data_IF_082811618901
#
_entry.id   IF_082811618901
#
_cell.length_a   1.000
_cell.length_b   1.000
_cell.length_c   1.000
_cell.angle_alpha   90.00
_cell.angle_beta   90.00
_cell.angle_gamma   90.00
#
_symmetry.space_group_name_H-M   'P 1'
#
loop_
_entity.id
_entity.type
_entity.pdbx_description
1 polymer ?
#
# COMPACT_ATOMS: atom_id res chain seq x y z
N UNK A 1 -9.87 18.87 -44.49
CA UNK A 1 -10.36 18.76 -43.59
C UNK A 1 -10.60 17.15 -42.85
N UNK A 2 -10.30 16.59 -43.92
CA UNK A 2 -10.06 15.03 -43.34
C UNK A 2 -8.78 14.59 -42.71
N UNK A 3 -7.92 14.93 -43.18
CA UNK A 3 -6.38 14.58 -43.08
C UNK A 3 -6.10 15.06 -41.26
N UNK A 4 -6.44 16.56 -40.48
CA UNK A 4 -6.52 17.17 -39.53
C UNK A 4 -7.11 16.07 -38.59
N UNK A 5 -8.75 15.40 -38.65
CA UNK A 5 -9.29 14.82 -38.03
C UNK A 5 -9.33 13.27 -37.78
N UNK A 6 -7.85 12.60 -38.91
CA UNK A 6 -7.17 11.90 -39.38
C UNK A 6 -5.80 11.45 -38.07
N UNK A 7 -5.55 12.54 -38.20
CA UNK A 7 -3.97 12.75 -37.50
C UNK A 7 -4.49 12.68 -35.75
N UNK A 8 -6.15 13.97 -35.64
CA UNK A 8 -6.37 13.72 -34.42
C UNK A 8 -6.92 12.61 -33.61
N UNK A 9 -7.38 11.38 -34.43
CA UNK A 9 -8.34 10.45 -34.14
C UNK A 9 -7.04 9.11 -33.32
N UNK A 10 -5.79 9.07 -34.82
CA UNK A 10 -4.59 8.47 -34.45
C UNK A 10 -3.92 9.02 -32.95
N UNK A 11 -3.48 10.23 -32.80
CA UNK A 11 -3.57 10.55 -31.61
C UNK A 11 -4.15 10.20 -30.16
N UNK A 12 -5.14 10.55 -30.04
CA UNK A 12 -6.21 10.18 -29.28
C UNK A 12 -6.39 8.84 -28.99
N UNK A 13 -5.95 7.82 -30.06
CA UNK A 13 -6.03 6.50 -29.39
C UNK A 13 -4.84 5.86 -29.64
N UNK A 14 -3.51 6.19 -29.87
CA UNK A 14 -2.38 6.05 -29.37
C UNK A 14 -2.44 6.28 -27.89
N UNK A 15 -2.84 7.25 -27.36
CA UNK A 15 -2.46 8.06 -25.82
C UNK A 15 -3.64 7.13 -25.07
N UNK A 16 -4.83 6.68 -25.73
CA UNK A 16 -6.11 5.77 -24.79
C UNK A 16 -4.77 4.33 -24.49
N UNK A 17 -4.60 4.11 -25.85
CA UNK A 17 -3.51 2.60 -25.92
C UNK A 17 -2.77 2.75 -25.06
N UNK A 18 -1.80 3.61 -24.86
CA UNK A 18 -0.29 4.17 -24.08
C UNK A 18 -0.97 3.93 -22.38
N UNK A 19 -2.38 4.69 -22.06
CA UNK A 19 -2.67 4.68 -20.63
C UNK A 19 -3.18 3.86 -20.57
N UNK A 20 -3.89 3.10 -21.08
CA UNK A 20 -4.75 1.53 -20.76
C UNK A 20 -3.07 0.52 -20.45
N UNK A 21 -1.92 0.43 -20.96
CA UNK A 21 -1.17 0.06 -21.30
C UNK A 21 -0.48 -0.06 -20.11
N UNK A 22 0.23 1.23 -20.02
CA UNK A 22 0.86 1.88 -18.63
C UNK A 22 0.54 1.45 -17.48
N UNK A 23 -1.04 1.53 -16.81
CA UNK A 23 -1.50 1.69 -15.97
C UNK A 23 -0.98 -0.07 -15.78
N UNK A 24 -1.80 -1.03 -16.25
CA UNK A 24 -1.15 -2.79 -15.77
C UNK A 24 0.72 -2.50 -15.41
N UNK A 25 0.89 -2.45 -16.26
CA UNK A 25 2.54 -2.08 -16.50
C UNK A 25 3.24 -1.52 -15.15
N UNK A 26 2.74 -0.74 -15.33
CA UNK A 26 3.10 0.27 -13.82
C UNK A 26 2.88 -0.62 -12.58
N UNK A 27 1.82 -0.75 -12.27
CA UNK A 27 1.12 -2.11 -11.04
C UNK A 27 2.13 -3.58 -11.09
N UNK A 28 2.05 -4.12 -12.51
CA UNK A 28 3.18 -5.02 -12.07
C UNK A 28 4.64 -5.02 -12.17
N UNK A 29 5.48 -3.71 -12.30
CA UNK A 29 6.65 -3.39 -12.12
C UNK A 29 6.40 -2.74 -10.55
N UNK A 30 5.03 -2.49 -9.88
CA UNK A 30 4.78 -1.91 -8.86
C UNK A 30 4.40 -2.75 -7.85
N UNK A 31 4.55 -4.29 -7.98
CA UNK A 31 4.97 -5.57 -7.23
C UNK A 31 6.38 -5.33 -6.63
N UNK A 32 6.14 -4.83 -5.54
CA UNK A 32 7.81 -4.19 -5.01
C UNK A 32 8.06 -5.96 -5.31
N UNK A 33 9.32 -5.68 -5.70
CA UNK A 33 10.37 -7.20 -5.58
C UNK A 33 10.99 -6.80 -3.77
N UNK A 34 10.34 -7.78 -3.17
CA UNK A 34 10.27 -7.93 -1.88
C UNK A 34 12.05 -8.54 -1.50
N UNK A 35 12.38 -7.90 -2.37
CA UNK A 35 14.37 -7.48 -1.83
C UNK A 35 15.08 -7.36 -0.45
N UNK A 36 14.47 -8.23 0.17
CA UNK A 36 15.10 -8.08 1.54
C UNK A 36 15.75 -6.53 2.39
N UNK A 37 14.75 -5.50 2.22
CA UNK A 37 15.44 -4.60 3.26
C UNK A 37 14.99 -5.33 4.53
N UNK A 38 15.90 -5.11 5.52
CA UNK A 38 16.09 -5.17 7.13
C UNK A 38 14.64 -4.00 7.34
N UNK A 39 13.54 -5.29 7.34
CA UNK A 39 11.96 -5.07 7.71
C UNK A 39 11.80 -5.36 9.69
N UNK A 40 12.03 -4.30 9.93
CA UNK A 40 11.61 -4.40 11.69
C UNK A 40 10.33 -5.07 11.65
N UNK A 41 9.81 -5.68 12.78
CA UNK A 41 8.34 -6.00 13.12
C UNK A 41 8.15 -5.26 14.62
N UNK A 42 7.18 -5.17 14.67
CA UNK A 42 6.01 -4.61 15.43
C UNK A 42 4.89 -4.36 15.83
N UNK A 43 4.65 -4.38 17.10
CA UNK A 43 3.20 -4.44 17.81
C UNK A 43 2.49 -2.74 17.73
N UNK A 44 1.47 -2.68 16.53
CA UNK A 44 0.87 -1.62 16.48
C UNK A 44 -0.83 -1.57 17.04
N UNK A 45 -1.00 -0.53 17.92
CA UNK A 45 -2.29 -0.32 18.49
C UNK A 45 -2.87 0.64 17.88
N UNK A 46 -4.33 -0.12 16.83
CA UNK A 46 -5.16 1.20 16.32
C UNK A 46 -5.49 2.20 17.08
N UNK A 47 -4.85 3.40 16.31
CA UNK A 47 -5.29 4.33 17.28
C UNK A 47 -6.44 5.31 16.91
N UNK A 48 -6.46 5.24 15.38
CA UNK A 48 -7.71 5.79 14.89
C UNK A 48 -7.81 5.57 13.33
N UNK A 49 -9.10 5.35 12.88
CA UNK A 49 -9.38 4.58 11.26
C UNK A 49 -10.14 5.59 10.77
N UNK A 50 -9.19 6.47 9.73
CA UNK A 50 -9.97 7.91 8.71
C UNK A 50 -9.60 7.48 7.49
N UNK A 51 -8.63 8.02 6.84
CA UNK A 51 -8.68 7.92 5.32
C UNK A 51 -7.65 6.75 5.46
N UNK A 52 -6.45 7.01 6.19
CA UNK A 52 -5.65 6.03 6.79
C UNK A 52 -5.65 5.38 7.65
N UNK A 53 -5.12 4.29 8.17
CA UNK A 53 -4.88 3.70 9.88
C UNK A 53 -4.05 4.04 10.87
N UNK A 54 -4.09 4.62 11.64
CA UNK A 54 -2.92 5.31 12.49
C UNK A 54 -2.68 4.28 13.80
N UNK A 55 -1.31 3.56 13.73
CA UNK A 55 -1.18 3.04 14.86
C UNK A 55 -0.13 3.06 16.13
N UNK A 56 0.02 3.07 17.45
CA UNK A 56 1.06 3.19 18.11
C UNK A 56 1.77 2.37 18.04
N UNK A 57 3.02 2.22 17.69
CA UNK A 57 3.77 0.91 17.59
C UNK A 57 4.82 0.89 18.62
N UNK A 58 4.90 -0.18 18.86
CA UNK A 58 5.78 -0.95 20.27
C UNK A 58 6.53 -2.20 19.45
N UNK A 59 7.87 -1.78 19.64
CA UNK A 59 9.13 -2.66 18.78
C UNK A 59 9.72 -3.78 20.25
N UNK A 60 10.34 -4.87 19.70
CA UNK A 60 11.00 -5.38 20.80
C UNK A 60 12.22 -4.97 21.08
N UNK A 61 12.40 -3.39 20.30
CA UNK A 61 14.06 -3.32 21.06
C UNK A 61 13.75 -1.97 21.79
N UNK A 62 12.20 -1.89 22.30
CA UNK A 62 11.53 -0.67 23.27
C UNK A 62 11.50 0.47 22.51
N UNK A 63 11.56 0.49 21.28
CA UNK A 63 11.11 1.56 20.62
C UNK A 63 9.71 1.62 20.27
N UNK A 64 9.30 3.31 20.69
CA UNK A 64 8.04 3.57 20.25
C UNK A 64 7.79 4.53 19.41
N UNK A 65 6.32 4.61 18.63
CA UNK A 65 6.13 5.66 17.50
C UNK A 65 5.02 5.11 17.35
N UNK A 66 4.75 6.59 16.03
CA UNK A 66 3.14 6.41 15.55
C UNK A 66 3.16 6.42 13.78
N UNK A 67 3.09 5.42 13.45
CA UNK A 67 3.11 4.93 12.20
C UNK A 67 1.58 4.66 11.58
N UNK A 68 1.43 4.95 10.20
CA UNK A 68 0.28 4.78 9.43
C UNK A 68 0.38 3.34 8.59
N UNK A 69 -0.63 2.86 8.58
CA UNK A 69 -1.01 1.52 7.47
C UNK A 69 -1.17 2.14 6.58
N UNK A 70 -0.51 1.44 5.24
CA UNK A 70 -0.63 1.93 4.14
C UNK A 70 -2.12 0.73 3.21
N UNK A 71 -3.08 1.33 2.68
CA UNK A 71 -3.93 0.80 2.47
C UNK A 71 -3.42 0.42 0.98
N UNK A 72 -3.94 -1.06 1.02
CA UNK A 72 -3.75 -1.59 -0.48
C UNK A 72 -4.68 -2.03 -0.78
N UNK A 73 -4.59 -1.85 -2.44
CA UNK A 73 -6.19 -2.03 -2.88
C UNK A 73 -7.03 -3.18 -3.00
N UNK A 74 -6.11 -4.40 -1.47
CA UNK A 74 -7.13 -5.38 -1.47
C UNK A 74 -7.13 -5.18 0.38
N UNK A 75 -7.00 -4.30 0.44
CA UNK A 75 -7.13 -4.41 2.18
C UNK A 75 -8.35 -3.58 2.32
N UNK A 76 -9.49 -4.02 1.54
CA UNK A 76 -11.32 -3.88 1.80
C UNK A 76 -11.00 -3.60 3.74
N UNK A 77 -10.51 -4.58 4.11
CA UNK A 77 -10.61 -4.89 5.75
C UNK A 77 -10.22 -3.94 6.60
N UNK A 78 -9.38 -2.70 6.25
CA UNK A 78 -8.68 -2.03 7.31
C UNK A 78 -9.62 -1.24 7.41
N UNK A 79 -10.69 -0.92 7.31
CA UNK A 79 -12.07 0.02 7.58
C UNK A 79 -12.96 -0.74 8.76
N UNK A 80 -12.84 -2.24 8.80
CA UNK A 80 -13.72 -2.46 9.58
C UNK A 80 -12.60 -2.45 11.03
N UNK A 81 -11.67 -1.78 11.02
CA UNK A 81 -10.50 -2.19 12.27
C UNK A 81 -11.51 -0.86 13.29
N UNK A 82 -11.13 -1.00 14.47
CA UNK A 82 -11.31 -0.51 15.69
C UNK A 82 -10.36 -0.01 16.43
N UNK A 83 -10.50 1.37 17.17
CA UNK A 83 -9.76 1.62 18.15
C UNK A 83 -8.90 0.94 19.24
N UNK A 84 -7.76 0.89 19.56
CA UNK A 84 -7.63 -0.33 20.30
C UNK A 84 -7.36 -1.86 20.27
N UNK A 85 -7.39 -2.18 18.97
CA UNK A 85 -7.22 -3.44 18.47
C UNK A 85 -5.36 -3.53 18.26
N UNK A 86 -4.89 -4.88 18.39
CA UNK A 86 -3.45 -5.30 18.00
C UNK A 86 -3.27 -5.29 16.93
N UNK A 87 -2.67 -5.33 16.19
CA UNK A 87 -2.05 -5.46 14.88
C UNK A 87 -0.69 -6.08 14.96
N UNK A 88 -0.22 -7.20 14.17
CA UNK A 88 1.38 -7.03 14.04
C UNK A 88 1.65 -6.41 12.83
N UNK A 89 2.58 -5.57 12.40
CA UNK A 89 3.14 -4.67 11.49
C UNK A 89 4.58 -4.81 11.12
N UNK A 90 4.78 -4.82 10.11
CA UNK A 90 6.29 -4.61 9.43
C UNK A 90 6.81 -3.29 9.02
N UNK A 91 7.61 -2.69 9.36
CA UNK A 91 7.91 -1.30 8.51
C UNK A 91 9.99 -1.32 7.98
N UNK A 92 10.32 -0.89 7.21
CA UNK A 92 11.47 0.12 7.33
C UNK A 92 12.04 0.68 8.07
N UNK A 93 13.39 0.47 8.85
CA UNK A 93 13.50 1.41 10.12
C UNK A 93 14.35 2.46 9.81
N UNK A 94 14.58 2.75 8.46
CA UNK A 94 15.26 4.32 7.43
C UNK A 94 13.58 5.10 7.49
N UNK A 95 12.27 4.56 7.62
CA UNK A 95 11.06 5.35 7.40
C UNK A 95 9.98 4.93 8.13
N UNK A 96 10.10 4.60 9.55
CA UNK A 96 9.15 3.17 10.46
C UNK A 96 7.71 4.09 10.41
N UNK A 97 7.66 4.94 9.59
CA UNK A 97 6.06 5.83 10.03
C UNK A 97 5.81 4.97 8.96
N UNK A 98 6.18 4.15 7.77
CA UNK A 98 5.69 3.52 6.96
C UNK A 98 5.52 2.09 7.38
N UNK A 99 3.84 1.85 7.43
CA UNK A 99 3.96 0.59 7.81
C UNK A 99 2.87 -0.28 7.58
N UNK A 100 3.06 -1.97 7.54
CA UNK A 100 2.92 -2.94 6.21
C UNK A 100 2.06 -4.00 7.18
N UNK A 101 1.04 -4.54 6.75
CA UNK A 101 0.47 -5.84 8.25
C UNK A 101 1.89 -6.89 8.15
N UNK A 102 2.18 -7.52 8.88
CA UNK A 102 2.81 -8.74 8.76
C UNK A 102 2.30 -9.51 7.69
N UNK A 103 2.96 -10.29 6.80
CA UNK A 103 2.26 -10.99 5.58
C UNK A 103 1.77 -12.06 6.13
N UNK A 104 1.74 -12.83 7.19
CA UNK A 104 1.34 -13.87 8.06
C UNK A 104 -0.25 -13.39 8.69
N UNK A 105 -0.62 -12.38 9.31
CA UNK A 105 -1.91 -11.29 8.99
C UNK A 105 -2.47 -11.32 8.04
N UNK A 106 -1.97 -10.72 6.55
CA UNK A 106 -2.74 -11.18 5.57
C UNK A 106 -2.98 -12.37 5.18
N UNK A 107 -2.31 -13.38 5.32
CA UNK A 107 -2.97 -14.99 4.78
C UNK A 107 -4.02 -15.19 5.47
N UNK A 108 -3.74 -15.08 7.21
CA UNK A 108 -4.91 -15.35 7.87
C UNK A 108 -6.60 -14.51 7.60
N UNK A 109 -6.39 -13.29 6.83
CA UNK A 109 -7.46 -12.95 6.48
C UNK A 109 -8.33 -13.75 5.48
N UNK A 110 -7.47 -13.74 4.41
CA UNK A 110 -7.80 -14.78 3.18
C UNK A 110 -7.68 -15.99 2.96
N UNK A 111 -8.19 -16.95 4.46
CA UNK A 111 -8.46 -17.87 4.37
C UNK A 111 -9.82 -18.50 5.23
#
# INVERSE_FOLDING_TARGET
MSNALLAAAVFLIALACGALLYVPLSRALSEPDSVRRPTEVGIGTVRTVDEQVTLDVECPSGRHFVGSLRRHADDQDLGALRPGVLLLVTFDPAAPERLSLADDMAAVRTA
#
